data_IF_887489557904
#
_entry.id   IF_887489557904
#
_cell.length_a   1.000
_cell.length_b   1.000
_cell.length_c   1.000
_cell.angle_alpha   90.00
_cell.angle_beta   90.00
_cell.angle_gamma   90.00
#
_symmetry.space_group_name_H-M   'P 1'
#
loop_
_entity.id
_entity.type
_entity.pdbx_description
1 polymer ?
#
# COMPACT_ATOMS: atom_id res chain seq x y z
N UNK A 1 -10.55 1.70 64.64
CA UNK A 1 -10.54 0.00 63.95
C UNK A 1 -10.73 0.08 62.14
N UNK A 2 -9.75 0.01 61.45
CA UNK A 2 -9.73 0.59 60.06
C UNK A 2 -10.82 -0.77 59.07
N UNK A 3 -11.28 0.39 58.74
CA UNK A 3 -12.10 -0.84 57.41
C UNK A 3 -11.44 -0.54 56.35
N UNK A 4 -10.68 -1.60 56.12
CA UNK A 4 -10.40 -2.21 54.36
C UNK A 4 -10.68 -2.66 53.86
N UNK A 5 -11.52 -2.67 52.74
CA UNK A 5 -11.78 -2.81 51.77
C UNK A 5 -11.10 -2.87 50.11
N UNK A 6 -10.70 -4.37 50.56
CA UNK A 6 -9.97 -4.83 49.32
C UNK A 6 -10.21 -4.63 47.76
N UNK A 7 -9.65 -4.13 46.60
CA UNK A 7 -9.82 -3.90 45.45
C UNK A 7 -9.23 -5.38 44.72
N UNK A 8 -10.15 -6.46 44.16
CA UNK A 8 -10.07 -7.70 43.30
C UNK A 8 -8.73 -6.44 41.46
N UNK A 9 -8.06 -7.87 41.84
CA UNK A 9 -7.01 -7.50 41.02
C UNK A 9 -7.08 -8.10 39.58
N UNK A 10 -6.88 -7.76 38.24
CA UNK A 10 -6.79 -8.40 36.91
C UNK A 10 -7.67 -9.43 36.46
N UNK A 11 -8.37 -9.18 35.06
CA UNK A 11 -7.83 -10.17 34.10
C UNK A 11 -7.88 -9.23 33.07
N UNK A 12 -6.23 -8.98 32.83
CA UNK A 12 -5.90 -8.90 31.10
C UNK A 12 -6.54 -9.76 29.87
N UNK A 13 -7.33 -9.12 28.88
CA UNK A 13 -8.06 -9.98 28.16
C UNK A 13 -6.33 -10.16 27.34
N UNK A 14 -5.99 -11.22 27.33
CA UNK A 14 -4.84 -11.91 26.46
C UNK A 14 -5.57 -12.74 24.78
N UNK A 15 -5.70 -12.52 23.73
CA UNK A 15 -5.28 -12.86 22.61
C UNK A 15 -6.20 -12.84 22.11
N UNK A 16 -6.40 -11.47 21.16
CA UNK A 16 -6.73 -11.48 20.08
C UNK A 16 -7.10 -12.76 18.86
N UNK A 17 -8.28 -13.52 18.92
CA UNK A 17 -8.18 -14.32 17.80
C UNK A 17 -7.23 -14.39 16.58
N UNK A 18 -6.75 -15.17 16.08
CA UNK A 18 -6.51 -15.18 14.89
C UNK A 18 -7.58 -14.98 13.95
N UNK A 19 -8.09 -14.46 12.88
CA UNK A 19 -8.83 -15.21 11.65
C UNK A 19 -8.71 -16.51 11.36
N UNK A 20 -9.57 -17.49 10.84
CA UNK A 20 -9.34 -18.32 10.15
C UNK A 20 -8.99 -17.77 9.09
N UNK A 21 -8.22 -19.18 7.73
CA UNK A 21 -7.25 -18.86 6.31
C UNK A 21 -8.51 -18.64 5.65
N UNK A 22 -9.62 -17.34 5.39
CA UNK A 22 -9.80 -17.03 4.75
C UNK A 22 -9.85 -15.99 3.96
N UNK A 23 -10.03 -15.65 2.98
CA UNK A 23 -9.77 -14.01 2.19
C UNK A 23 -10.22 -12.88 2.87
N UNK A 24 -9.29 -11.90 3.33
CA UNK A 24 -9.44 -10.84 3.61
C UNK A 24 -10.63 -10.13 3.54
N UNK A 25 -11.37 -9.48 4.23
CA UNK A 25 -12.41 -8.39 3.87
C UNK A 25 -11.65 -7.14 3.50
N UNK A 26 -13.01 -6.77 2.83
CA UNK A 26 -13.22 -5.60 2.09
C UNK A 26 -13.28 -4.55 2.52
N UNK A 27 -12.73 -3.38 3.18
CA UNK A 27 -13.45 -1.63 3.17
C UNK A 27 -14.40 -1.53 2.37
N UNK A 28 -14.78 -0.35 2.79
CA UNK A 28 -15.74 0.25 1.88
C UNK A 28 -15.50 0.83 0.86
N UNK A 29 -15.51 0.87 -0.20
CA UNK A 29 -14.48 1.20 -1.86
C UNK A 29 -13.74 -0.26 -2.29
N UNK A 30 -13.64 -1.32 -1.43
CA UNK A 30 -13.32 -2.32 -2.27
C UNK A 30 -11.69 -2.62 -1.83
N UNK A 31 -11.25 -1.97 -1.06
CA UNK A 31 -9.90 -1.84 -0.62
C UNK A 31 -9.79 -3.28 0.33
N UNK A 32 -8.51 -4.00 0.31
CA UNK A 32 -8.52 -5.35 0.93
C UNK A 32 -8.15 -4.50 2.36
N UNK A 33 -8.11 -5.50 3.91
CA UNK A 33 -8.11 -5.07 4.60
C UNK A 33 -7.29 -6.03 5.34
N UNK A 34 -5.83 -5.64 5.25
CA UNK A 34 -4.67 -6.19 5.61
C UNK A 34 -4.14 -4.93 7.08
N UNK A 35 -3.68 -6.18 7.71
CA UNK A 35 -2.70 -5.38 8.39
C UNK A 35 -1.54 -5.21 8.53
N UNK A 36 -0.99 -4.08 9.14
CA UNK A 36 0.29 -3.28 8.76
C UNK A 36 1.24 -4.12 8.88
N UNK A 37 2.05 -4.43 7.93
CA UNK A 37 3.42 -5.38 7.90
C UNK A 37 4.49 -4.74 6.90
N UNK A 38 5.21 -5.40 7.27
CA UNK A 38 6.94 -4.96 6.41
C UNK A 38 6.96 -6.69 5.85
N UNK A 39 7.51 -6.00 4.25
CA UNK A 39 8.15 -7.30 3.53
C UNK A 39 7.41 -7.10 2.14
N UNK A 40 7.50 -8.38 1.51
CA UNK A 40 6.72 -9.19 0.27
C UNK A 40 5.75 -9.84 0.68
N UNK A 41 5.76 -10.53 1.82
CA UNK A 41 4.31 -11.40 2.21
C UNK A 41 2.96 -10.83 2.35
N UNK A 42 3.29 -9.32 3.27
CA UNK A 42 2.02 -8.51 3.02
C UNK A 42 1.63 -8.22 2.02
N UNK A 43 2.16 -7.96 1.06
CA UNK A 43 2.06 -6.79 -0.42
C UNK A 43 1.66 -7.96 -1.15
N UNK A 44 1.91 -9.99 -1.03
CA UNK A 44 1.23 -9.94 -2.19
C UNK A 44 -0.30 -10.98 -1.43
N UNK A 45 -0.15 -10.76 -0.44
CA UNK A 45 -1.84 -10.97 0.59
C UNK A 45 -2.40 -9.75 0.52
N UNK A 46 -2.17 -8.69 0.08
CA UNK A 46 -2.88 -7.61 -0.31
C UNK A 46 -3.26 -7.83 -1.94
N UNK A 47 -2.37 -8.01 -2.76
CA UNK A 47 -2.50 -8.48 -4.34
C UNK A 47 -3.51 -9.78 -4.90
N UNK A 48 -3.53 -10.74 -3.85
CA UNK A 48 -4.65 -12.07 -3.76
C UNK A 48 -5.80 -11.48 -3.15
N UNK A 49 -6.05 -10.29 -2.82
CA UNK A 49 -7.11 -10.07 -2.06
C UNK A 49 -7.32 -8.85 -2.54
N UNK A 50 -6.89 -7.94 -3.49
CA UNK A 50 -7.48 -7.15 -4.66
C UNK A 50 -9.09 -7.85 -5.42
N UNK A 51 -9.70 -6.97 -5.36
CA UNK A 51 -11.03 -7.53 -6.44
C UNK A 51 -10.97 -8.09 -7.63
N UNK A 52 -11.45 -8.89 -8.37
CA UNK A 52 -11.70 -9.29 -9.77
C UNK A 52 -10.26 -8.45 -10.58
N UNK A 53 -10.78 -7.66 -11.71
CA UNK A 53 -9.56 -7.45 -12.44
C UNK A 53 -8.34 -6.94 -11.75
N UNK A 54 -8.40 -6.20 -10.56
CA UNK A 54 -7.45 -5.69 -10.05
C UNK A 54 -6.33 -6.31 -9.29
N UNK A 55 -6.65 -7.44 -8.88
CA UNK A 55 -5.42 -8.39 -8.57
C UNK A 55 -4.75 -8.54 -9.85
N UNK A 56 -5.22 -8.89 -11.09
CA UNK A 56 -3.93 -8.88 -12.15
C UNK A 56 -3.29 -7.34 -12.24
N UNK A 57 -3.96 -6.38 -12.21
CA UNK A 57 -3.56 -5.02 -12.13
C UNK A 57 -2.14 -4.57 -11.02
N UNK A 58 -2.24 -5.78 -10.12
CA UNK A 58 -1.70 -5.38 -8.77
C UNK A 58 -0.55 -6.21 -8.44
N UNK A 59 -0.73 -7.27 -9.25
CA UNK A 59 0.66 -8.30 -10.16
C UNK A 59 1.48 -7.66 -10.69
N UNK A 60 0.94 -7.37 -11.70
CA UNK A 60 1.91 -6.23 -13.05
C UNK A 60 2.85 -5.27 -12.30
N UNK A 61 1.64 -4.24 -11.32
CA UNK A 61 2.38 -3.22 -10.84
C UNK A 61 3.41 -3.81 -10.08
N UNK A 62 3.40 -4.86 -8.84
CA UNK A 62 4.46 -5.43 -8.02
C UNK A 62 5.67 -5.66 -9.04
N UNK A 63 5.16 -6.42 -9.67
CA UNK A 63 6.59 -7.24 -11.10
C UNK A 63 7.13 -6.14 -11.84
N UNK A 64 6.44 -5.05 -12.20
CA UNK A 64 7.66 -3.95 -12.47
C UNK A 64 7.98 -3.04 -11.71
N UNK A 65 7.81 -2.76 -10.45
CA UNK A 65 8.33 -2.33 -9.64
C UNK A 65 9.46 -3.08 -9.03
N UNK A 66 8.79 -4.20 -8.66
CA UNK A 66 10.38 -5.12 -8.44
C UNK A 66 11.50 -5.22 -9.27
N UNK A 67 11.15 -5.40 -10.30
CA UNK A 67 12.06 -5.65 -11.53
C UNK A 67 13.08 -4.06 -11.56
N UNK A 68 12.11 -3.00 -11.55
CA UNK A 68 12.95 -1.48 -11.66
C UNK A 68 13.46 -1.08 -10.61
N UNK A 69 13.63 -1.88 -9.79
CA UNK A 69 14.29 -1.48 -8.17
C UNK A 69 14.53 -2.80 -7.50
N UNK A 70 15.42 -3.18 -8.06
CA UNK A 70 15.92 -4.63 -6.97
C UNK A 70 16.07 -4.46 -5.83
N UNK A 71 15.53 -5.07 -4.72
CA UNK A 71 15.47 -4.81 -3.28
C UNK A 71 14.89 -3.98 -2.74
N UNK A 72 13.91 -3.31 -3.57
CA UNK A 72 12.65 -2.52 -3.21
C UNK A 72 12.06 -2.86 -1.50
N UNK A 73 11.94 -1.88 -0.89
CA UNK A 73 11.57 -2.05 0.09
C UNK A 73 9.99 -1.87 0.44
N UNK A 74 8.87 -3.13 0.72
CA UNK A 74 8.12 -3.15 0.87
C UNK A 74 7.24 -3.15 2.04
N UNK A 75 6.26 -2.85 2.30
CA UNK A 75 5.12 -2.93 3.34
C UNK A 75 3.69 -2.44 3.01
N UNK A 76 2.74 -2.70 3.98
CA UNK A 76 1.49 -2.57 3.80
C UNK A 76 1.31 -1.90 5.05
N UNK A 77 0.74 -0.54 5.08
CA UNK A 77 0.46 0.55 5.82
C UNK A 77 -1.12 1.24 5.58
N UNK A 78 -2.04 1.04 6.78
CA UNK A 78 -3.08 1.66 6.62
C UNK A 78 -3.68 0.87 5.56
N UNK A 79 -3.94 -0.10 5.72
CA UNK A 79 -4.31 -1.19 4.64
C UNK A 79 -3.59 -0.98 3.10
N UNK A 80 -2.81 -0.32 2.67
CA UNK A 80 -2.65 -0.22 1.30
C UNK A 80 -0.66 -0.52 1.46
N UNK A 81 -0.54 -1.20 0.20
CA UNK A 81 0.97 -1.63 -0.02
C UNK A 81 1.35 -0.04 -0.21
N UNK A 82 2.64 -0.13 0.24
CA UNK A 82 3.91 1.26 -0.29
C UNK A 82 5.20 0.31 -0.53
N UNK A 83 5.99 1.06 -1.76
CA UNK A 83 7.14 0.76 -2.21
C UNK A 83 8.00 2.23 -1.79
N UNK A 84 9.47 1.56 -1.36
CA UNK A 84 10.39 2.53 -1.10
C UNK A 84 11.87 2.06 -0.74
N UNK A 85 12.70 2.65 -0.76
CA UNK A 85 14.23 2.18 -0.46
C UNK A 85 14.46 2.15 1.25
N UNK A 86 14.69 1.45 1.89
CA UNK A 86 15.25 1.07 3.28
C UNK A 86 15.95 2.61 3.64
N UNK A 87 15.71 2.61 5.09
CA UNK A 87 16.25 4.18 5.48
C UNK A 87 16.51 5.45 4.94
N UNK A 88 15.29 5.38 3.24
CA UNK A 88 15.04 6.39 2.56
C UNK A 88 13.92 6.90 2.62
N UNK A 89 12.47 6.27 2.63
CA UNK A 89 11.44 6.13 2.99
C UNK A 89 10.90 5.78 1.55
N UNK A 90 9.62 6.23 1.78
CA UNK A 90 8.47 5.98 0.49
C UNK A 90 8.37 6.35 -0.42
N UNK A 91 8.19 5.95 -1.89
CA UNK A 91 8.37 6.72 -3.17
C UNK A 91 6.95 6.65 -4.16
N UNK A 92 6.24 5.33 -3.66
CA UNK A 92 4.54 4.99 -3.98
C UNK A 92 4.08 4.55 -2.96
N UNK A 93 2.98 4.71 -2.79
CA UNK A 93 1.63 3.73 -2.80
C UNK A 93 0.45 3.10 -3.61
N UNK A 94 -0.40 2.05 -3.38
CA UNK A 94 -1.12 1.27 -3.88
C UNK A 94 -2.45 1.23 -3.34
N UNK A 95 -3.61 1.84 -3.84
CA UNK A 95 -4.84 1.66 -3.28
C UNK A 95 -5.86 1.12 -3.77
N UNK A 96 -7.03 0.31 -3.66
CA UNK A 96 -7.93 -0.17 -4.36
C UNK A 96 -9.04 1.30 -4.55
N UNK A 97 -9.96 1.19 -5.12
CA UNK A 97 -11.48 1.93 -5.14
C UNK A 97 -12.11 1.55 -6.11
N UNK A 98 -13.33 1.82 -5.91
CA UNK A 98 -14.36 0.43 -6.05
C UNK A 98 -14.06 0.79 -8.20
N UNK A 99 -14.07 1.47 -8.44
CA UNK A 99 -14.26 1.87 -10.29
C UNK A 99 -12.18 1.82 -10.70
N UNK A 100 -11.30 1.62 -9.89
CA UNK A 100 -10.03 2.42 -10.35
C UNK A 100 -8.98 1.45 -9.09
N UNK A 101 -7.64 1.29 -9.25
CA UNK A 101 -6.63 1.05 -8.72
C UNK A 101 -5.77 2.27 -8.53
N UNK A 102 -5.45 3.31 -7.72
CA UNK A 102 -4.91 4.44 -7.30
C UNK A 102 -3.46 4.47 -7.26
N UNK A 103 -2.45 4.47 -7.78
CA UNK A 103 -0.76 5.10 -7.88
C UNK A 103 -0.23 6.15 -7.46
N UNK A 104 0.04 6.07 -6.02
CA UNK A 104 -0.09 7.77 -5.62
C UNK A 104 1.55 7.69 -5.62
N UNK A 105 2.36 8.37 -6.64
CA UNK A 105 3.80 8.89 -6.59
C UNK A 105 4.39 10.28 -5.61
N UNK A 106 4.59 9.94 -4.78
CA UNK A 106 4.67 10.63 -3.42
C UNK A 106 5.40 11.98 -4.07
N UNK A 107 6.58 11.97 -4.78
CA UNK A 107 6.98 13.12 -5.41
C UNK A 107 6.76 13.11 -7.06
N UNK A 108 5.69 13.16 -7.10
CA UNK A 108 4.96 12.88 -8.49
C UNK A 108 5.40 14.19 -9.29
N UNK A 109 5.25 15.76 -8.65
CA UNK A 109 5.53 16.36 -9.33
C UNK A 109 6.85 16.68 -9.77
N UNK A 110 7.81 15.99 -9.99
CA UNK A 110 9.29 15.85 -9.84
C UNK A 110 9.60 14.70 -10.93
N UNK A 111 8.43 13.88 -11.78
CA UNK A 111 8.70 13.11 -12.81
C UNK A 111 8.26 13.36 -14.32
N UNK A 112 8.76 13.28 -15.06
CA UNK A 112 8.82 13.25 -16.46
C UNK A 112 8.14 12.32 -17.09
N UNK A 113 6.94 12.32 -18.29
CA UNK A 113 6.47 13.24 -17.96
C UNK A 113 5.66 13.17 -16.52
N UNK A 114 5.22 14.46 -16.12
CA UNK A 114 4.29 14.66 -14.99
C UNK A 114 3.06 13.28 -14.89
N UNK A 115 2.76 12.63 -13.71
CA UNK A 115 1.37 11.80 -14.12
C UNK A 115 0.38 12.62 -13.69
N UNK A 116 -0.51 12.37 -14.62
CA UNK A 116 -2.23 13.45 -15.08
C UNK A 116 -2.80 13.49 -13.72
N UNK A 117 -3.15 12.27 -12.28
CA UNK A 117 -3.96 12.75 -11.62
C UNK A 117 -3.25 13.66 -10.61
N UNK A 118 -3.65 14.81 -10.25
CA UNK A 118 -4.00 16.14 -9.10
C UNK A 118 -3.92 15.63 -7.88
N UNK A 119 -3.28 15.82 -6.98
CA UNK A 119 -3.28 15.66 -5.63
C UNK A 119 -3.62 17.08 -4.70
N UNK A 120 -4.47 17.25 -3.44
CA UNK A 120 -4.53 17.89 -2.62
C UNK A 120 -3.21 18.52 -2.42
N UNK A 121 -2.21 17.06 -1.87
CA UNK A 121 -0.75 17.50 -1.62
C UNK A 121 0.40 17.86 -2.57
N UNK A 122 1.03 18.71 -2.49
CA UNK A 122 1.48 20.09 -3.68
C UNK A 122 2.43 18.84 -4.57
N UNK A 123 3.04 17.92 -3.86
CA UNK A 123 4.14 17.15 -5.06
C UNK A 123 3.43 15.81 -5.34
N UNK A 124 2.56 15.05 -4.46
CA UNK A 124 1.96 13.82 -4.98
C UNK A 124 1.07 13.82 -6.31
N UNK A 125 1.22 13.08 -7.34
CA UNK A 125 0.66 12.72 -8.47
C UNK A 125 0.07 11.84 -8.16
N UNK A 126 -0.92 11.30 -9.18
CA UNK A 126 -1.74 9.94 -9.28
C UNK A 126 -1.64 9.33 -10.56
N UNK A 127 -1.51 7.96 -10.70
CA UNK A 127 -2.04 7.37 -11.88
C UNK A 127 -3.17 6.63 -11.68
N UNK A 128 -4.42 6.96 -11.94
CA UNK A 128 -5.28 5.90 -11.92
C UNK A 128 -5.84 5.14 -13.11
N UNK A 129 -5.69 3.57 -12.57
CA UNK A 129 -6.35 2.67 -13.33
C UNK A 129 -7.08 2.01 -13.63
N UNK A 130 -8.00 2.16 -14.77
CA UNK A 130 -9.41 1.69 -14.87
C UNK A 130 -9.38 0.12 -15.32
N UNK A 131 -10.21 -0.80 -15.10
CA UNK A 131 -10.56 -2.14 -15.60
C UNK A 131 -10.21 -1.99 -17.35
N UNK A 132 -10.83 -1.03 -17.98
CA UNK A 132 -10.32 -1.27 -19.51
C UNK A 132 -9.10 -0.47 -20.28
N UNK A 133 -8.28 -0.06 -19.33
CA UNK A 133 -6.77 0.98 -19.34
C UNK A 133 -6.33 0.16 -19.86
N UNK A 134 -5.00 0.26 -20.52
CA UNK A 134 -4.23 -0.25 -20.96
C UNK A 134 -3.20 0.10 -20.11
N UNK A 135 -2.21 -0.47 -19.57
CA UNK A 135 -0.91 0.08 -18.43
C UNK A 135 -0.02 -0.09 -19.70
N UNK A 136 0.68 1.39 -19.83
CA UNK A 136 1.76 1.82 -20.27
C UNK A 136 3.08 1.54 -19.16
N UNK A 137 3.42 -0.05 -19.66
CA UNK A 137 4.37 -0.72 -18.63
C UNK A 137 5.41 0.22 -18.65
N UNK A 138 6.07 0.75 -19.78
CA UNK A 138 7.05 1.18 -20.05
C UNK A 138 7.23 2.37 -19.58
N UNK A 139 6.18 3.42 -19.83
CA UNK A 139 6.01 4.83 -18.68
C UNK A 139 6.33 4.59 -17.63
N UNK A 140 5.27 3.92 -17.01
CA UNK A 140 4.93 3.19 -15.66
C UNK A 140 6.69 2.46 -14.83
N UNK A 141 7.10 2.07 -15.59
CA UNK A 141 8.71 1.90 -14.97
C UNK A 141 9.70 2.72 -14.74
N UNK A 142 9.62 3.70 -16.31
CA UNK A 142 10.88 5.06 -16.31
C UNK A 142 10.03 5.66 -14.91
N UNK A 143 8.82 5.97 -14.37
CA UNK A 143 8.16 6.37 -13.59
C UNK A 143 8.79 6.22 -12.47
N UNK A 144 8.71 5.28 -12.14
CA UNK A 144 8.80 4.03 -10.76
C UNK A 144 10.78 4.29 -10.76
N UNK A 145 11.68 4.13 -11.64
CA UNK A 145 12.75 4.20 -11.77
C UNK A 145 13.26 5.89 -11.38
N UNK A 146 12.44 6.97 -11.71
CA UNK A 146 12.88 8.52 -11.55
C UNK A 146 12.41 8.54 -9.62
N UNK A 147 11.19 8.02 -9.67
CA UNK A 147 11.01 7.98 -8.22
C UNK A 147 11.65 7.29 -6.92
N UNK A 148 12.27 5.96 -7.63
CA UNK A 148 13.08 5.41 -6.40
C UNK A 148 14.52 6.25 -6.55
N UNK A 149 14.59 6.90 -7.46
CA UNK A 149 16.00 8.31 -6.87
C UNK A 149 15.54 9.40 -6.26
N UNK A 150 14.43 9.92 -6.21
CA UNK A 150 14.26 11.03 -5.03
C UNK A 150 14.07 10.87 -3.50
N UNK A 151 14.22 11.44 -3.17
CA UNK A 151 13.72 11.69 -1.52
C UNK A 151 12.27 11.01 -0.65
N UNK A 152 12.69 9.80 0.16
CA UNK A 152 11.33 9.53 -0.24
C UNK A 152 10.62 9.83 1.15
N UNK A 153 9.30 9.86 1.14
CA UNK A 153 8.37 10.39 2.39
C UNK A 153 8.74 9.67 3.63
N UNK A 154 8.61 10.65 4.79
CA UNK A 154 8.56 9.53 6.26
C UNK A 154 7.12 9.54 6.53
N UNK A 155 6.71 7.96 6.70
CA UNK A 155 5.68 7.74 7.20
C UNK A 155 5.88 6.45 7.85
#
# INVERSE_FOLDING_TARGET
>A
MAKTSKKPTKIAKETAAQPAAGKPALLSGGNPQIAKAYGDTPVQAYIAAMPGWKSDVGRRLDALITRTVPGVYKAVKWNSPFYGIEGQGWFLGIHCFTRYVKVAFFRGTSLQPVPPGQSKQKEVRYLDIHEDDQLDEAQFAAWVKQASQLPGERM
#
